data_IF_862653531177
#
_entry.id   IF_862653531177
#
_cell.length_a   1.000
_cell.length_b   1.000
_cell.length_c   1.000
_cell.angle_alpha   90.00
_cell.angle_beta   90.00
_cell.angle_gamma   90.00
#
_symmetry.space_group_name_H-M   'P 1'
#
loop_
_entity.id
_entity.type
_entity.pdbx_description
1 polymer ?
#
# COMPACT_ATOMS: atom_id res chain seq x y z
N UNK A 1 12.96 -0.38 12.28
CA UNK A 1 12.21 -1.19 11.75
C UNK A 1 11.44 -0.63 10.72
N UNK A 2 11.32 -1.10 9.61
CA UNK A 2 9.97 -0.98 8.61
C UNK A 2 9.36 -2.24 8.38
N UNK A 3 8.09 -1.75 7.92
CA UNK A 3 6.80 -3.26 7.98
C UNK A 3 6.32 -2.51 6.70
N UNK A 4 6.12 -3.18 5.82
CA UNK A 4 5.27 -3.25 4.45
C UNK A 4 4.27 -4.16 4.05
N UNK A 5 2.95 -3.90 3.95
CA UNK A 5 2.20 -5.51 2.94
C UNK A 5 2.17 -4.46 1.30
N UNK A 6 2.47 -5.60 0.17
CA UNK A 6 1.97 -5.22 -0.69
C UNK A 6 0.55 -5.94 -1.25
N UNK A 7 -0.30 -5.21 -1.62
CA UNK A 7 -1.90 -5.65 -1.94
C UNK A 7 -2.19 -5.28 -3.18
N UNK A 8 -2.69 -6.05 -3.99
CA UNK A 8 -3.36 -5.95 -5.25
C UNK A 8 -4.47 -5.01 -5.14
N UNK A 9 -4.02 -4.14 -6.19
CA UNK A 9 -5.19 -2.64 -6.39
C UNK A 9 -6.94 -3.32 -6.76
N UNK A 10 -6.62 -4.82 -6.86
CA UNK A 10 -8.37 -5.12 -7.54
C UNK A 10 -9.66 -5.12 -6.65
N UNK A 11 -10.51 -4.78 -6.82
CA UNK A 11 -12.13 -4.66 -6.47
C UNK A 11 -12.39 -5.80 -5.86
N UNK A 12 -11.32 -7.03 -6.68
CA UNK A 12 -12.19 -8.28 -6.62
C UNK A 12 -11.94 -9.31 -4.59
N UNK A 13 -10.76 -7.90 -4.38
CA UNK A 13 -10.07 -9.08 -2.68
C UNK A 13 -11.38 -8.00 -1.73
N UNK A 14 -12.50 -7.57 -2.34
CA UNK A 14 -13.61 -6.62 -1.33
C UNK A 14 -14.73 -8.34 -1.50
N UNK A 15 -15.39 -8.58 0.06
CA UNK A 15 -16.06 -9.71 -0.61
C UNK A 15 -17.34 -9.20 -1.10
N UNK A 16 -18.25 -9.85 -2.25
CA UNK A 16 -19.81 -8.86 -2.80
C UNK A 16 -19.07 -8.69 -4.05
N UNK A 17 -18.02 -8.34 -4.27
CA UNK A 17 -17.66 -7.73 -5.73
C UNK A 17 -17.96 -8.67 -7.11
N UNK A 18 -17.58 -10.01 -6.89
CA UNK A 18 -17.90 -11.22 -7.61
C UNK A 18 -19.42 -11.84 -7.79
N UNK A 19 -20.32 -11.14 -6.34
CA UNK A 19 -21.64 -11.86 -6.45
C UNK A 19 -21.22 -13.21 -6.02
N UNK A 20 -22.02 -14.08 -6.18
CA UNK A 20 -22.03 -15.46 -5.72
C UNK A 20 -20.65 -16.36 -5.84
N UNK A 21 -19.68 -16.26 -7.20
CA UNK A 21 -18.46 -16.24 -6.96
C UNK A 21 -17.70 -15.60 -6.37
N UNK A 22 -16.67 -16.14 -5.68
CA UNK A 22 -15.13 -15.85 -4.91
C UNK A 22 -13.97 -15.78 -6.12
N UNK A 23 -13.75 -15.05 -6.93
CA UNK A 23 -13.26 -15.67 -8.10
C UNK A 23 -11.78 -15.02 -7.22
N UNK A 24 -11.15 -14.35 -6.44
CA UNK A 24 -10.08 -14.03 -5.89
C UNK A 24 -9.83 -14.54 -4.07
N UNK A 25 -10.50 -15.34 -4.18
CA UNK A 25 -10.97 -16.13 -2.21
C UNK A 25 -9.05 -16.09 -1.77
N UNK A 26 -8.26 -16.61 -2.85
CA UNK A 26 -6.89 -16.77 -2.53
C UNK A 26 -6.27 -15.90 -2.18
N UNK A 27 -6.72 -14.96 -3.29
CA UNK A 27 -5.18 -13.39 -3.23
C UNK A 27 -6.20 -12.91 -2.53
N UNK A 28 -7.52 -12.59 -1.33
CA UNK A 28 -8.16 -11.62 -0.90
C UNK A 28 -7.48 -12.01 0.71
N UNK A 29 -7.54 -13.82 0.40
CA UNK A 29 -6.47 -14.41 1.99
C UNK A 29 -5.38 -14.02 2.18
N UNK A 30 -4.77 -14.13 1.15
CA UNK A 30 -3.20 -13.11 1.47
C UNK A 30 -3.12 -12.26 1.22
N UNK A 31 -3.66 -11.24 0.96
CA UNK A 31 -3.79 -9.94 1.25
C UNK A 31 -4.39 -9.40 2.49
N UNK A 32 -5.04 -10.03 3.18
CA UNK A 32 -5.38 -9.94 4.20
C UNK A 32 -4.06 -10.26 5.48
N UNK A 33 -3.82 -11.56 5.05
CA UNK A 33 -2.45 -12.16 6.12
C UNK A 33 -1.69 -11.08 5.57
N UNK A 34 -0.91 -10.17 4.73
CA UNK A 34 0.36 -9.91 4.91
C UNK A 34 -0.27 -8.16 5.11
N UNK A 35 -1.35 -7.67 5.20
CA UNK A 35 -1.75 -6.58 6.06
C UNK A 35 -1.68 -6.76 7.63
N UNK A 36 -2.75 -7.98 7.85
CA UNK A 36 -1.85 -8.31 9.37
C UNK A 36 -0.42 -8.11 9.67
N UNK A 37 0.32 -9.25 8.83
CA UNK A 37 1.72 -9.55 9.10
C UNK A 37 2.66 -7.81 9.79
N UNK A 38 2.18 -7.34 8.52
CA UNK A 38 2.73 -5.94 8.45
C UNK A 38 2.16 -4.76 9.59
N UNK A 39 0.86 -5.07 9.73
CA UNK A 39 0.64 -3.91 10.98
C UNK A 39 1.18 -4.39 12.39
N UNK A 40 1.20 -6.40 12.83
CA UNK A 40 1.79 -6.91 13.95
C UNK A 40 3.61 -6.45 13.78
N UNK A 41 3.64 -6.23 12.83
CA UNK A 41 5.23 -5.93 12.67
C UNK A 41 5.93 -7.49 13.22
N UNK A 42 7.16 -7.51 14.03
CA UNK A 42 8.18 -9.20 14.11
C UNK A 42 7.85 -9.07 15.19
N UNK A 43 6.60 -8.39 15.91
CA UNK A 43 6.29 -9.17 17.66
C UNK A 43 5.31 -10.68 17.44
N UNK A 44 6.36 -11.83 17.92
CA UNK A 44 6.28 -13.06 17.83
C UNK A 44 4.92 -13.47 18.60
N UNK A 45 4.83 -12.42 19.57
CA UNK A 45 3.48 -12.21 20.68
C UNK A 45 2.13 -12.61 19.85
N UNK A 46 2.30 -13.40 18.97
CA UNK A 46 1.27 -13.22 18.27
C UNK A 46 -0.02 -14.04 19.15
N UNK A 47 -0.54 -13.64 19.90
CA UNK A 47 -2.32 -14.14 20.44
C UNK A 47 -3.04 -13.54 19.66
N UNK A 48 -4.28 -14.28 19.41
CA UNK A 48 -5.52 -13.81 18.42
C UNK A 48 -6.44 -12.28 19.13
N UNK A 49 -5.61 -12.02 19.76
CA UNK A 49 -6.06 -10.50 20.05
C UNK A 49 -6.18 -9.70 19.31
N UNK A 50 -7.60 -8.76 19.46
CA UNK A 50 -7.30 -7.51 18.62
C UNK A 50 -6.26 -6.70 18.62
N UNK A 51 -5.60 -6.52 17.61
CA UNK A 51 -4.42 -5.41 18.18
C UNK A 51 -5.49 -4.28 18.64
N UNK A 52 -4.70 -4.49 19.72
CA UNK A 52 -5.56 -2.74 21.05
C UNK A 52 -4.73 -1.78 19.83
N UNK A 53 -5.63 -0.40 20.17
CA UNK A 53 -5.02 1.23 19.74
C UNK A 53 -3.67 1.02 20.77
N UNK A 54 -3.31 0.38 21.49
CA UNK A 54 -2.30 1.03 22.02
C UNK A 54 -0.84 0.95 22.35
N UNK A 55 -0.44 0.83 20.54
CA UNK A 55 0.55 0.98 19.82
C UNK A 55 0.48 1.99 18.78
N UNK A 56 1.53 3.13 19.18
CA UNK A 56 1.27 4.56 19.00
C UNK A 56 2.30 4.03 16.99
N UNK A 57 1.22 3.39 16.37
CA UNK A 57 1.42 3.48 15.15
C UNK A 57 0.94 3.81 14.01
N UNK A 58 1.13 4.52 12.96
CA UNK A 58 0.43 5.25 11.96
C UNK A 58 0.85 4.07 10.40
N UNK A 59 -0.22 3.25 10.15
CA UNK A 59 -0.29 3.23 8.89
C UNK A 59 -0.53 3.75 7.66
N UNK A 60 0.51 3.83 6.77
CA UNK A 60 0.27 4.98 5.51
C UNK A 60 -0.17 4.10 4.33
N UNK A 61 -1.51 4.36 4.13
CA UNK A 61 -1.68 3.62 2.84
C UNK A 61 -1.23 4.61 1.54
N UNK A 62 -0.48 4.01 0.74
CA UNK A 62 0.00 4.06 -0.65
C UNK A 62 -0.63 3.31 -2.04
N UNK A 63 -1.55 4.41 -2.71
CA UNK A 63 -2.32 3.42 -3.40
C UNK A 63 -2.26 4.63 -5.07
N UNK A 64 -2.45 4.03 -5.98
CA UNK A 64 -2.84 4.41 -7.42
C UNK A 64 -4.04 5.61 -7.18
N UNK A 65 -4.03 7.01 -7.72
CA UNK A 65 -5.17 7.69 -7.81
C UNK A 65 -5.99 7.17 -8.94
N UNK A 66 -6.83 8.54 -9.83
CA UNK A 66 -6.75 8.86 -10.36
C UNK A 66 -5.92 8.81 -11.53
N UNK A 67 -6.39 7.82 -12.73
CA UNK A 67 -4.84 7.50 -14.02
C UNK A 67 -5.62 8.54 -15.04
N UNK A 68 -6.58 9.39 -14.98
CA UNK A 68 -7.04 10.06 -16.08
C UNK A 68 -6.86 11.79 -15.29
N UNK A 69 -6.56 12.09 -14.22
CA UNK A 69 -5.66 13.53 -14.21
C UNK A 69 -4.44 13.44 -14.27
N UNK A 70 -3.81 14.96 -13.86
CA UNK A 70 -2.74 14.53 -13.95
C UNK A 70 -1.77 14.66 -12.81
N UNK A 71 -0.65 13.90 -13.75
CA UNK A 71 0.61 13.42 -13.19
C UNK A 71 0.48 14.07 -11.76
N UNK A 72 -0.01 13.87 -10.42
CA UNK A 72 0.49 14.68 -9.05
C UNK A 72 0.00 13.47 -7.94
N UNK A 73 1.39 13.69 -6.85
CA UNK A 73 0.79 13.40 -5.37
C UNK A 73 -0.32 13.87 -4.61
N UNK A 74 -0.83 13.20 -4.11
CA UNK A 74 -2.68 13.46 -2.86
C UNK A 74 -2.46 12.99 -1.57
N UNK A 75 -1.93 13.93 -0.62
CA UNK A 75 -3.08 13.32 0.30
C UNK A 75 -4.13 13.66 0.96
N UNK A 76 -4.85 12.05 1.06
CA UNK A 76 -6.29 12.18 1.86
C UNK A 76 -6.55 12.13 3.20
N UNK A 77 -6.82 13.71 3.47
CA UNK A 77 -7.57 13.71 4.66
C UNK A 77 -8.89 14.03 5.15
N UNK A 78 -9.22 13.72 6.14
CA UNK A 78 -11.10 13.90 6.73
C UNK A 78 -11.41 12.50 6.92
N UNK A 79 -13.10 12.42 6.85
CA UNK A 79 -13.92 11.32 6.44
C UNK A 79 -13.61 10.75 5.29
N UNK A 80 -13.01 9.67 5.20
CA UNK A 80 -13.35 8.97 3.92
C UNK A 80 -14.04 7.87 3.81
N UNK A 81 -14.46 7.41 2.79
CA UNK A 81 -16.04 5.75 2.72
C UNK A 81 -15.57 5.63 1.36
N UNK A 82 -14.67 4.00 2.19
CA UNK A 82 -14.38 3.35 1.00
C UNK A 82 -15.55 2.63 0.39
N UNK A 83 -16.29 3.26 -0.49
CA UNK A 83 -16.97 3.20 -1.75
C UNK A 83 -16.73 2.53 -2.89
N UNK A 84 -16.92 1.23 -3.76
CA UNK A 84 -16.55 0.95 -4.60
C UNK A 84 -17.36 0.96 -5.94
N UNK A 85 -18.66 2.07 -5.37
CA UNK A 85 -18.96 2.62 -6.54
C UNK A 85 -18.74 3.33 -7.39
N UNK A 86 -17.86 3.97 -7.83
CA UNK A 86 -17.08 4.59 -9.37
C UNK A 86 -16.53 3.65 -10.13
N UNK A 87 -16.00 2.31 -9.38
CA UNK A 87 -16.42 1.06 -10.73
C UNK A 87 -17.92 0.42 -10.82
N UNK A 88 -18.71 0.75 -10.51
CA UNK A 88 -20.13 0.52 -10.67
C UNK A 88 -20.48 -0.73 -9.50
N UNK A 89 -19.92 -0.64 -8.45
CA UNK A 89 -20.22 -1.26 -6.91
C UNK A 89 -21.15 -0.57 -6.36
N UNK A 90 -22.50 -0.82 -6.01
CA UNK A 90 -23.32 -0.44 -5.25
C UNK A 90 -22.82 -1.17 -4.03
N UNK A 91 -22.96 0.25 -3.05
CA UNK A 91 -22.22 -0.82 -1.56
C UNK A 91 -22.95 -1.69 -0.98
N UNK A 92 -24.21 -1.53 -0.97
CA UNK A 92 -25.38 -3.01 -0.14
C UNK A 92 -25.61 -4.20 -1.46
N UNK A 93 -24.26 -3.99 -2.26
CA UNK A 93 -23.68 -5.58 -3.12
C UNK A 93 -22.71 -6.00 -2.42
N UNK A 94 -21.75 -5.21 -1.00
CA UNK A 94 -20.95 -5.86 -0.82
C UNK A 94 -21.09 -6.67 0.65
N UNK A 95 -20.44 -8.09 0.38
CA UNK A 95 -20.33 -8.77 1.49
C UNK A 95 -20.51 -8.50 3.00
N UNK A 96 -19.77 -7.14 3.78
CA UNK A 96 -19.79 -6.35 4.74
C UNK A 96 -20.01 -5.01 4.28
N UNK A 97 -20.55 -4.38 5.51
CA UNK A 97 -20.57 -2.46 5.32
C UNK A 97 -19.35 -1.70 5.08
N UNK A 98 -19.02 -0.97 4.25
CA UNK A 98 -17.91 -0.17 3.71
C UNK A 98 -17.79 0.60 5.11
N UNK A 99 -16.29 0.54 5.30
CA UNK A 99 -15.61 1.01 6.18
C UNK A 99 -15.39 2.70 6.08
N UNK A 100 -16.07 3.48 6.94
CA UNK A 100 -15.62 4.87 7.10
C UNK A 100 -14.69 5.18 8.32
N UNK A 101 -13.65 6.04 7.60
CA UNK A 101 -12.54 6.13 8.87
C UNK A 101 -12.12 7.65 8.28
N UNK A 102 -11.07 7.45 9.26
CA UNK A 102 -10.49 9.01 9.68
C UNK A 102 -8.79 8.54 9.09
N UNK A 103 -8.70 10.03 8.02
CA UNK A 103 -7.55 9.91 7.87
C UNK A 103 -6.72 10.99 8.13
N UNK A 104 -5.82 11.31 8.35
CA UNK A 104 -4.78 12.88 8.61
C UNK A 104 -4.87 13.39 9.57
N UNK A 105 -5.12 13.33 10.83
CA UNK A 105 -5.30 13.70 12.05
C UNK A 105 -6.85 14.45 12.46
N UNK A 106 -7.17 14.89 13.60
CA UNK A 106 -8.10 15.51 13.91
C UNK A 106 -9.07 16.64 12.78
N UNK A 107 -10.03 16.18 12.23
CA UNK A 107 -10.98 17.54 11.43
C UNK A 107 -10.28 18.52 12.03
N UNK A 108 -10.19 19.38 11.26
CA UNK A 108 -10.01 21.03 11.13
C UNK A 108 -11.06 21.48 11.63
N UNK A 109 -10.87 22.67 12.36
CA UNK A 109 -12.32 23.16 13.21
C UNK A 109 -13.17 23.47 12.04
N UNK A 110 -12.77 24.09 11.11
CA UNK A 110 -14.13 24.61 10.20
C UNK A 110 -14.73 23.28 9.58
N UNK A 111 -14.28 21.92 9.40
CA UNK A 111 -14.90 20.51 9.26
C UNK A 111 -15.63 20.77 10.17
N UNK A 112 -15.06 19.97 12.09
CA UNK A 112 -15.84 20.10 13.28
C UNK A 112 -17.29 20.86 13.17
N UNK A 113 -17.25 22.19 12.47
CA UNK A 113 -18.40 23.00 12.46
C UNK A 113 -19.12 23.12 10.94
N UNK A 114 -18.47 22.64 9.90
CA UNK A 114 -19.77 22.27 8.73
C UNK A 114 -20.06 21.09 8.72
N UNK A 115 -19.61 19.68 9.42
CA UNK A 115 -19.68 18.57 9.56
C UNK A 115 -18.66 17.78 8.25
N UNK A 116 -18.71 17.06 8.82
CA UNK A 116 -17.41 15.97 7.54
C UNK A 116 -18.02 15.86 6.72
N UNK A 117 -17.40 16.11 5.39
CA UNK A 117 -17.80 16.02 4.34
C UNK A 117 -17.14 14.60 3.87
N UNK A 118 -17.83 13.42 3.49
CA UNK A 118 -17.37 11.86 3.41
C UNK A 118 -17.25 12.04 1.86
N UNK A 119 -15.76 11.55 1.93
CA UNK A 119 -15.11 11.50 0.58
C UNK A 119 -14.81 10.36 0.19
N UNK A 120 -14.85 10.16 -1.13
CA UNK A 120 -14.95 8.59 -1.79
C UNK A 120 -13.59 8.74 -2.18
N UNK A 121 -12.15 7.85 -2.07
CA UNK A 121 -11.09 7.70 -2.58
C UNK A 121 -10.91 7.04 -3.34
N UNK A 122 -9.79 6.60 -4.35
CA UNK A 122 -9.60 6.15 -5.30
C UNK A 122 -9.89 4.56 -5.07
N UNK A 123 -10.52 3.72 -5.75
CA UNK A 123 -10.99 2.27 -5.63
C UNK A 123 -9.56 1.36 -4.97
N UNK A 124 -8.31 1.74 -5.39
CA UNK A 124 -7.29 0.81 -4.55
C UNK A 124 -6.67 1.42 -3.39
N UNK A 125 -7.20 3.07 -2.83
CA UNK A 125 -6.98 2.91 -1.69
C UNK A 125 -8.33 2.45 -0.90
N UNK A 126 -9.26 2.48 -1.78
CA UNK A 126 -11.00 1.84 -0.51
C UNK A 126 -10.95 0.36 -1.10
N UNK A 127 -9.85 -0.52 -1.59
CA UNK A 127 -9.71 -2.12 -1.35
C UNK A 127 -8.77 -2.01 0.00
N UNK A 128 -7.79 -1.29 0.24
CA UNK A 128 -6.78 -1.19 1.08
C UNK A 128 -7.63 -0.65 2.00
N UNK A 129 -8.14 0.04 2.40
CA UNK A 129 -9.27 0.39 3.79
C UNK A 129 -10.27 -0.57 3.95
N UNK A 130 -10.58 -1.87 3.23
CA UNK A 130 -11.22 -2.85 3.53
C UNK A 130 -10.71 -3.88 4.48
N UNK A 131 -9.46 -3.97 3.57
CA UNK A 131 -8.46 -4.93 4.33
C UNK A 131 -8.06 -4.11 5.50
N UNK A 132 -8.01 -3.36 5.89
CA UNK A 132 -7.36 -2.67 7.29
C UNK A 132 -8.49 -3.01 8.58
N UNK A 133 -9.53 -2.48 7.82
CA UNK A 133 -10.85 -2.43 8.67
C UNK A 133 -11.16 -4.42 8.59
N UNK A 134 -11.06 -5.47 7.81
CA UNK A 134 -10.83 -6.74 8.12
C UNK A 134 -9.97 -7.00 9.21
N UNK A 135 -8.62 -6.75 9.03
CA UNK A 135 -7.35 -6.60 9.58
C UNK A 135 -7.64 -6.39 11.45
N UNK A 136 -9.04 -5.53 11.55
CA UNK A 136 -8.81 -4.79 12.53
C UNK A 136 -8.23 -3.38 13.23
N UNK A 137 -7.82 -2.47 12.30
CA UNK A 137 -7.25 -1.78 12.38
C UNK A 137 -7.89 -0.45 12.26
N UNK A 138 -7.65 0.26 13.69
CA UNK A 138 -8.13 1.50 14.59
C UNK A 138 -7.25 2.11 14.61
N UNK A 139 -5.81 2.11 14.54
CA UNK A 139 -5.38 3.17 15.07
C UNK A 139 -4.83 4.01 13.84
N UNK A 140 -3.96 4.95 13.78
CA UNK A 140 -3.75 6.06 13.26
C UNK A 140 -3.53 5.76 11.43
N UNK A 141 -3.95 6.55 10.93
CA UNK A 141 -3.62 6.03 9.13
C UNK A 141 -3.42 7.84 8.16
N UNK A 142 -2.72 7.57 7.41
CA UNK A 142 -2.74 8.75 6.62
C UNK A 142 -2.78 7.84 5.20
N UNK A 143 -3.07 8.83 4.08
CA UNK A 143 -3.03 7.84 2.90
C UNK A 143 -2.63 9.36 1.59
N UNK A 144 -2.07 8.51 0.81
CA UNK A 144 -1.48 9.11 -0.21
C UNK A 144 -1.84 8.68 -1.53
N UNK A 145 -2.36 8.99 -2.20
CA UNK A 145 -2.83 8.60 -4.19
C UNK A 145 -1.58 9.16 -5.34
N UNK A 146 -1.06 8.65 -5.43
CA UNK A 146 -0.47 9.04 -6.63
C UNK A 146 -1.41 8.87 -8.10
N UNK A 147 -1.88 10.25 -8.50
CA UNK A 147 -2.86 10.24 -9.73
C UNK A 147 -2.03 10.47 -10.99
N UNK A 148 -2.45 10.41 -11.72
CA UNK A 148 -2.22 10.59 -13.44
C UNK A 148 -0.97 9.07 -13.92
N UNK A 149 -0.77 9.06 -14.91
CA UNK A 149 -0.01 8.09 -15.73
C UNK A 149 1.35 8.41 -15.37
N UNK A 150 2.62 7.03 -14.79
CA UNK A 150 3.47 7.13 -14.54
C UNK A 150 4.84 8.12 -15.77
N UNK A 151 4.85 8.98 -14.68
CA UNK A 151 6.31 10.00 -15.31
C UNK A 151 7.36 10.07 -15.14
N UNK A 152 8.60 10.34 -15.51
CA UNK A 152 9.81 10.96 -14.61
C UNK A 152 10.60 9.14 -14.69
N UNK A 153 11.57 9.38 -14.08
CA UNK A 153 12.42 8.15 -13.05
C UNK A 153 11.94 8.13 -11.70
N UNK A 154 11.23 8.06 -11.40
CA UNK A 154 10.51 7.77 -10.18
C UNK A 154 11.03 8.60 -9.13
N UNK A 155 11.99 9.19 -9.23
CA UNK A 155 13.15 9.93 -8.35
C UNK A 155 12.21 10.44 -6.87
N UNK A 156 11.27 11.38 -7.56
CA UNK A 156 10.00 12.27 -6.58
C UNK A 156 9.40 11.63 -6.01
N UNK A 157 8.70 10.33 -5.97
CA UNK A 157 8.14 8.96 -5.65
C UNK A 157 8.96 8.67 -4.23
N UNK A 158 10.20 8.26 -4.49
CA UNK A 158 11.36 7.94 -3.85
C UNK A 158 11.62 8.90 -2.68
N UNK A 159 11.78 10.02 -2.97
CA UNK A 159 12.05 10.86 -2.35
C UNK A 159 10.81 11.25 -1.06
N UNK A 160 9.28 10.86 -1.70
CA UNK A 160 7.97 10.91 -1.05
C UNK A 160 8.58 9.78 0.15
N UNK A 161 8.63 8.25 -0.35
CA UNK A 161 8.85 7.41 0.73
C UNK A 161 9.66 7.90 1.81
N UNK A 162 10.93 8.38 1.26
CA UNK A 162 11.64 8.95 2.82
C UNK A 162 11.98 9.76 3.61
N UNK A 163 11.01 11.04 2.76
CA UNK A 163 9.75 11.68 3.79
C UNK A 163 9.23 10.95 5.06
N UNK A 164 7.86 10.24 4.39
CA UNK A 164 7.33 9.42 4.90
C UNK A 164 7.77 8.64 6.45
N UNK A 165 9.55 8.12 6.11
CA UNK A 165 10.18 7.64 7.20
C UNK A 165 10.79 8.47 8.01
N UNK A 166 10.98 9.68 7.57
CA UNK A 166 11.66 10.65 8.29
C UNK A 166 10.27 11.05 8.95
N UNK A 167 9.12 11.82 8.79
CA UNK A 167 8.27 12.14 9.50
C UNK A 167 8.05 10.74 10.62
N UNK A 168 8.10 10.03 10.35
CA UNK A 168 6.95 8.35 11.23
C UNK A 168 8.32 8.88 12.61
N UNK A 169 9.60 8.83 11.81
CA UNK A 169 10.73 8.73 13.33
C UNK A 169 10.66 9.98 14.45
N UNK A 170 9.95 11.08 13.60
CA UNK A 170 10.59 12.45 14.11
C UNK A 170 9.18 12.46 14.75
N UNK A 171 7.96 11.66 14.99
CA UNK A 171 6.67 11.68 15.77
C UNK A 171 6.19 12.73 15.35
N UNK A 172 6.27 13.21 13.99
CA UNK A 172 5.74 14.38 13.22
C UNK A 172 4.25 13.93 13.52
N UNK A 173 3.34 14.52 13.38
CA UNK A 173 1.80 14.20 13.89
C UNK A 173 1.41 14.66 12.90
N UNK A 174 0.11 13.67 12.08
CA UNK A 174 -0.35 14.26 11.16
C UNK A 174 -0.58 15.16 11.25
N UNK A 175 -0.23 16.29 10.26
CA UNK A 175 -1.25 17.72 10.28
C UNK A 175 -2.28 18.11 11.09
N UNK A 176 -2.65 18.05 12.11
CA UNK A 176 -4.14 18.11 12.85
C UNK A 176 -4.52 17.20 13.85
N UNK A 177 -3.72 16.50 14.24
CA UNK A 177 -3.56 15.03 15.30
C UNK A 177 -3.29 16.23 16.73
N UNK A 178 -4.27 15.90 17.32
CA UNK A 178 -3.84 16.50 18.96
C UNK A 178 -2.36 16.40 19.80
N UNK A 179 -2.15 17.61 20.23
CA UNK A 179 -0.87 17.80 20.73
C UNK A 179 -0.43 16.58 21.99
N UNK A 180 -0.87 15.49 22.04
CA UNK A 180 -0.67 14.02 22.95
C UNK A 180 1.16 14.06 22.36
N UNK A 181 2.51 14.08 23.04
CA UNK A 181 3.45 13.25 22.78
C UNK A 181 3.40 12.16 21.51
N UNK A 182 3.35 12.21 20.78
CA UNK A 182 3.41 10.96 19.81
C UNK A 182 4.99 10.34 19.99
N UNK A 183 4.92 9.43 20.40
CA UNK A 183 6.07 8.78 20.19
C UNK A 183 6.93 8.44 18.81
N UNK A 184 8.13 8.73 18.51
CA UNK A 184 8.94 8.16 17.23
C UNK A 184 8.33 6.49 17.08
N UNK A 185 7.31 6.32 16.04
CA UNK A 185 6.68 5.12 15.98
C UNK A 185 7.87 4.74 14.34
N UNK A 186 7.16 3.02 14.53
CA UNK A 186 7.82 2.38 13.47
C UNK A 186 6.62 2.56 12.43
N UNK A 187 7.34 3.21 10.81
CA UNK A 187 6.24 3.20 9.91
C UNK A 187 5.96 1.51 9.88
N UNK A 188 4.41 1.72 9.03
CA UNK A 188 3.94 0.68 8.60
C UNK A 188 3.30 1.04 7.54
N UNK A 189 3.78 0.78 6.39
CA UNK A 189 2.98 0.91 4.63
C UNK A 189 2.44 -0.11 4.25
N UNK A 190 1.03 0.14 3.59
CA UNK A 190 0.41 -0.78 2.59
C UNK A 190 0.36 -0.26 1.28
N UNK A 191 1.11 -0.64 0.39
CA UNK A 191 1.48 -0.51 -0.75
C UNK A 191 0.62 -0.92 -2.02
N UNK A 192 -0.21 -0.59 -2.50
CA UNK A 192 -1.35 -0.40 -3.21
C UNK A 192 -1.26 -0.68 -4.53
N UNK A 193 -1.09 -2.10 -5.39
CA UNK A 193 -0.84 -1.80 -6.96
C UNK A 193 -0.28 -3.43 -7.63
N UNK A 194 -0.75 -3.27 -8.80
CA UNK A 194 -0.55 -4.91 -9.23
C UNK A 194 0.23 -4.66 -10.40
N UNK A 195 0.88 -5.40 -11.30
CA UNK A 195 1.97 -5.95 -11.98
C UNK A 195 1.15 -5.36 -13.38
N UNK A 196 1.17 -6.14 -14.77
CA UNK A 196 0.44 -5.99 -15.73
C UNK A 196 -0.84 -5.96 -16.02
N UNK A 197 -1.68 -5.23 -16.07
CA UNK A 197 -3.27 -5.58 -16.84
C UNK A 197 -3.45 -6.27 -17.67
N UNK A 198 -2.17 -6.62 -18.78
CA UNK A 198 -2.32 -7.26 -19.95
C UNK A 198 -1.50 -8.64 -19.75
N UNK A 199 -1.86 -9.42 -19.04
CA UNK A 199 -1.09 -11.09 -19.00
C UNK A 199 -1.80 -11.93 -19.51
N UNK A 200 -1.64 -12.01 -21.07
CA UNK A 200 -2.54 -12.46 -22.07
C UNK A 200 -4.29 -11.96 -22.51
N UNK A 201 -5.15 -12.89 -22.79
CA UNK A 201 -6.39 -12.75 -23.61
C UNK A 201 -7.36 -12.18 -22.93
N UNK A 202 -7.37 -13.13 -21.51
CA UNK A 202 -8.34 -13.12 -20.10
C UNK A 202 -8.32 -11.50 -19.70
N UNK A 203 -6.90 -10.68 -19.91
CA UNK A 203 -6.83 -9.54 -19.17
C UNK A 203 -7.53 -8.58 -19.70
N UNK A 204 -7.64 -7.52 -18.40
CA UNK A 204 -8.58 -6.56 -18.64
C UNK A 204 -8.93 -5.69 -19.73
N UNK A 205 -7.27 -5.35 -20.23
CA UNK A 205 -7.20 -4.64 -21.35
C UNK A 205 -6.28 -5.96 -22.56
N UNK A 206 -6.09 -4.91 -23.70
CA UNK A 206 -5.72 -5.55 -24.94
C UNK A 206 -4.19 -6.43 -24.25
N UNK A 207 -4.32 -7.84 -24.69
CA UNK A 207 -2.86 -8.42 -24.83
C UNK A 207 -1.45 -7.90 -24.63
N UNK A 208 -0.32 -7.87 -24.45
CA UNK A 208 0.79 -7.39 -24.69
C UNK A 208 1.68 -8.42 -24.21
N UNK A 209 2.71 -9.03 -25.94
CA UNK A 209 3.22 -10.06 -25.60
C UNK A 209 4.67 -10.27 -24.51
N UNK A 210 4.59 -8.66 -24.17
CA UNK A 210 5.90 -7.91 -23.31
C UNK A 210 5.22 -8.69 -21.99
N UNK A 211 4.43 -8.57 -21.61
CA UNK A 211 3.63 -8.53 -20.17
C UNK A 211 4.01 -9.17 -19.08
N UNK A 212 4.06 -11.04 -19.62
CA UNK A 212 4.58 -12.70 -19.11
C UNK A 212 6.17 -11.99 -18.85
N UNK A 213 7.20 -11.63 -19.61
CA UNK A 213 8.03 -11.66 -19.12
C UNK A 213 8.70 -10.45 -18.14
N UNK A 214 8.12 -8.88 -18.44
CA UNK A 214 7.83 -8.04 -17.18
C UNK A 214 7.51 -8.28 -15.95
N UNK A 215 6.36 -8.84 -16.03
CA UNK A 215 5.70 -9.29 -15.08
C UNK A 215 6.40 -10.34 -13.83
N UNK A 216 6.97 -11.22 -14.59
CA UNK A 216 7.74 -12.48 -14.30
C UNK A 216 8.69 -11.90 -13.93
N UNK A 217 9.74 -11.06 -14.08
CA UNK A 217 10.84 -9.77 -13.46
C UNK A 217 10.63 -9.01 -12.49
N UNK A 218 9.75 -8.22 -12.68
CA UNK A 218 9.26 -7.48 -11.38
C UNK A 218 8.84 -8.55 -9.77
N UNK A 219 8.40 -9.11 -10.49
CA UNK A 219 8.31 -10.21 -9.21
C UNK A 219 9.17 -10.64 -8.41
N UNK A 220 10.41 -11.63 -9.75
CA UNK A 220 11.50 -12.21 -8.77
C UNK A 220 12.29 -10.78 -8.01
N UNK A 221 12.38 -9.56 -8.59
CA UNK A 221 12.66 -8.07 -8.05
C UNK A 221 12.21 -8.32 -6.49
N UNK A 222 10.51 -7.87 -6.43
CA UNK A 222 9.77 -7.76 -5.11
C UNK A 222 9.86 -8.58 -4.11
N UNK A 223 10.72 -10.06 -4.52
CA UNK A 223 10.65 -11.25 -4.26
C UNK A 223 12.11 -11.23 -3.56
N UNK A 224 12.78 -10.63 -3.92
CA UNK A 224 14.36 -10.93 -3.64
C UNK A 224 14.85 -9.53 -2.59
N UNK A 225 14.11 -8.72 -3.09
CA UNK A 225 14.39 -7.18 -2.32
C UNK A 225 15.83 -6.87 -2.05
N UNK A 226 16.84 -7.58 -2.45
CA UNK A 226 18.12 -7.27 -2.46
C UNK A 226 18.41 -6.24 -3.26
N UNK A 227 19.58 -5.63 -3.07
CA UNK A 227 20.09 -4.12 -3.54
C UNK A 227 19.93 -4.41 -5.16
N UNK A 228 20.80 -5.18 -5.83
CA UNK A 228 20.64 -5.23 -7.07
C UNK A 228 19.40 -5.12 -8.03
N UNK A 229 18.19 -6.19 -7.52
CA UNK A 229 16.39 -6.21 -7.34
C UNK A 229 16.11 -4.57 -7.20
N UNK A 230 16.61 -3.84 -6.03
CA UNK A 230 15.93 -2.42 -5.85
C UNK A 230 16.23 -2.05 -6.86
N UNK A 231 17.56 -1.55 -7.30
CA UNK A 231 17.93 -1.10 -8.30
C UNK A 231 17.29 -1.20 -9.62
N UNK A 232 17.31 -2.51 -9.93
CA UNK A 232 16.20 -2.76 -11.07
C UNK A 232 14.86 -1.95 -11.05
N UNK A 233 14.28 -2.26 -9.57
CA UNK A 233 12.57 -1.78 -9.87
C UNK A 233 12.90 -0.23 -9.64
N UNK A 234 13.87 0.41 -9.11
CA UNK A 234 14.21 1.71 -9.14
C UNK A 234 14.32 2.26 -10.62
N UNK A 235 15.30 1.71 -11.48
CA UNK A 235 15.47 2.07 -12.80
C UNK A 235 14.30 1.63 -13.75
N UNK A 236 13.23 0.88 -13.25
CA UNK A 236 12.23 0.32 -14.49
C UNK A 236 11.40 1.49 -15.06
N UNK A 237 11.94 1.55 -16.75
CA UNK A 237 10.78 2.93 -17.38
C UNK A 237 9.27 3.12 -16.64
N UNK A 238 8.91 4.20 -16.56
CA UNK A 238 7.75 4.54 -16.49
C UNK A 238 6.92 4.39 -17.67
N UNK A 239 7.63 4.87 -18.60
CA UNK A 239 6.43 4.50 -20.10
C UNK A 239 6.52 3.25 -20.44
N UNK A 240 7.24 2.23 -20.13
CA UNK A 240 7.16 0.65 -19.99
C UNK A 240 5.97 0.39 -19.22
N UNK A 241 5.74 0.51 -17.90
CA UNK A 241 5.16 0.46 -16.79
C UNK A 241 3.61 0.84 -17.42
N UNK A 242 3.10 2.38 -17.83
CA UNK A 242 2.27 3.00 -18.68
C UNK A 242 1.72 1.76 -19.30
N UNK A 243 2.23 1.44 -20.68
CA UNK A 243 2.14 0.58 -21.24
C UNK A 243 1.21 -0.08 -20.85
N UNK A 244 2.18 -0.71 -20.12
CA UNK A 244 1.35 -2.22 -19.46
C UNK A 244 0.44 -2.49 -18.82
N UNK A 245 0.13 -1.17 -18.44
CA UNK A 245 -0.81 -0.79 -17.44
C UNK A 245 -0.70 -1.81 -15.84
N UNK A 246 0.72 -1.02 -15.35
CA UNK A 246 1.32 -1.27 -14.27
C UNK A 246 0.61 -0.23 -12.83
N UNK A 247 0.10 -0.41 -12.31
CA UNK A 247 -0.74 0.32 -11.20
C UNK A 247 0.23 0.71 -10.18
N UNK A 248 0.82 -0.78 -10.21
CA UNK A 248 1.99 -0.74 -8.99
C UNK A 248 3.28 -0.10 -9.07
N UNK A 249 3.62 0.76 -10.31
CA UNK A 249 4.66 0.98 -10.48
C UNK A 249 4.97 2.19 -9.52
N UNK A 250 4.30 3.32 -9.34
CA UNK A 250 4.17 4.68 -8.76
C UNK A 250 4.33 4.07 -7.28
N UNK A 251 3.49 3.18 -6.62
CA UNK A 251 3.38 2.86 -5.26
C UNK A 251 4.63 2.24 -4.88
N UNK A 252 5.40 1.06 -5.45
CA UNK A 252 6.54 0.22 -5.63
C UNK A 252 8.19 1.74 -5.95
N UNK A 253 7.90 2.69 -6.04
CA UNK A 253 9.17 3.97 -5.85
C UNK A 253 8.79 3.92 -4.68
N UNK A 254 7.56 4.63 -4.23
CA UNK A 254 7.46 4.98 -2.61
C UNK A 254 8.09 4.22 -1.74
N UNK A 255 8.02 2.88 -1.96
CA UNK A 255 8.33 1.85 -1.00
C UNK A 255 9.85 1.54 -1.05
N UNK A 256 10.41 2.04 -2.24
CA UNK A 256 12.24 1.75 -2.35
C UNK A 256 12.60 3.07 -1.56
N UNK A 257 11.66 4.30 -2.00
CA UNK A 257 12.38 5.02 -1.17
C UNK A 257 12.55 5.06 0.34
N UNK A 258 11.73 4.40 1.12
CA UNK A 258 11.30 4.45 2.28
C UNK A 258 12.57 3.06 2.97
N UNK A 259 12.63 2.49 1.77
CA UNK A 259 14.06 1.02 2.55
C UNK A 259 15.00 1.63 2.37
N UNK A 260 15.33 2.75 1.28
CA UNK A 260 16.71 3.48 1.05
C UNK A 260 17.30 4.47 2.20
N UNK A 261 16.00 5.22 2.61
CA UNK A 261 16.24 6.33 3.78
C UNK A 261 16.35 5.24 5.05
N UNK A 262 15.87 3.84 5.42
CA UNK A 262 16.15 3.19 6.45
C UNK A 262 17.33 2.64 6.39
N UNK A 263 18.14 2.66 4.97
CA UNK A 263 19.47 1.96 4.90
C UNK A 263 20.49 2.82 5.19
N UNK A 264 20.41 4.47 4.94
CA UNK A 264 21.44 5.61 5.56
C UNK A 264 21.15 5.72 6.69
N UNK A 265 20.32 5.16 7.65
CA UNK A 265 20.55 5.37 9.02
C UNK A 265 21.32 4.18 9.68
N UNK A 266 20.70 3.22 8.71
CA UNK A 266 21.62 1.68 9.27
C UNK A 266 22.22 0.61 8.49
N UNK A 267 23.49 1.61 8.13
CA UNK A 267 24.55 -0.07 7.39
C UNK A 267 23.93 -1.08 7.64
N UNK A 268 24.14 -1.81 6.29
CA UNK A 268 23.54 -3.38 6.06
C UNK A 268 22.60 -3.96 6.89
N UNK A 269 21.38 -2.73 6.82
CA UNK A 269 19.63 -3.57 6.55
C UNK A 269 19.61 -4.75 6.11
N UNK A 270 18.80 -5.59 6.04
CA UNK A 270 18.75 -6.82 5.65
C UNK A 270 16.82 -6.59 5.36
N UNK A 271 16.40 -6.71 3.76
CA UNK A 271 14.71 -6.89 3.52
C UNK A 271 14.59 -8.02 3.97
N UNK A 272 13.89 -8.58 4.41
CA UNK A 272 13.04 -9.63 4.02
C UNK A 272 12.03 -9.74 3.32
N UNK A 273 11.90 -10.44 2.78
CA UNK A 273 10.61 -10.54 1.41
C UNK A 273 10.24 -11.79 1.64
N UNK A 274 8.54 -11.74 1.47
CA UNK A 274 7.78 -13.13 1.37
C UNK A 274 6.60 -12.25 0.29
N UNK A 275 6.92 -12.41 -0.89
CA UNK A 275 5.99 -11.83 -1.47
C UNK A 275 5.98 -13.14 -3.04
N UNK A 276 4.46 -13.24 -3.13
CA UNK A 276 4.51 -13.57 -4.57
C UNK A 276 3.15 -13.56 -5.54
N UNK A 277 3.57 -14.03 -6.57
CA UNK A 277 2.75 -13.47 -7.95
C UNK A 277 1.15 -14.15 -8.27
N UNK A 278 0.20 -13.80 -8.61
CA UNK A 278 -1.12 -14.45 -8.91
C UNK A 278 -1.41 -14.18 -9.86
N UNK A 279 -2.42 -14.75 -10.75
CA UNK A 279 -2.50 -14.07 -12.44
C UNK A 279 -3.88 -14.47 -11.66
N UNK A 280 -5.37 -13.41 -11.91
CA UNK A 280 -6.41 -13.69 -11.89
C UNK A 280 -7.12 -12.89 -12.63
N UNK A 281 -8.02 -13.50 -13.51
CA UNK A 281 -8.89 -12.89 -14.69
C UNK A 281 -7.81 -12.12 -15.80
N UNK A 282 -6.40 -12.79 -15.93
CA UNK A 282 -5.80 -12.32 -16.91
C UNK A 282 -4.79 -11.43 -16.52
N UNK A 283 -5.27 -10.02 -14.87
CA UNK A 283 -4.35 -9.84 -14.40
C UNK A 283 -2.80 -10.06 -13.71
N UNK A 284 -2.01 -10.05 -13.78
CA UNK A 284 -0.14 -9.92 -12.70
C UNK A 284 -0.77 -9.41 -11.21
N UNK A 285 -1.26 -9.82 -10.29
CA UNK A 285 -1.31 -9.60 -9.09
C UNK A 285 -0.16 -9.62 -8.17
N UNK A 286 0.39 -8.71 -7.37
CA UNK A 286 1.66 -9.04 -6.38
C UNK A 286 1.16 -8.75 -4.87
N UNK A 287 1.28 -10.08 -4.19
CA UNK A 287 1.39 -9.90 -2.72
C UNK A 287 1.99 -10.50 -2.06
N UNK A 288 2.25 -9.54 -0.99
CA UNK A 288 3.22 -10.42 0.55
C UNK A 288 3.78 -9.43 1.36
N UNK A 289 4.59 -9.33 2.03
CA UNK A 289 5.36 -8.43 2.97
C UNK A 289 6.71 -7.89 2.98
N UNK A 290 7.16 -7.08 3.22
CA UNK A 290 8.63 -6.61 3.22
C UNK A 290 8.73 -5.98 4.81
N UNK A 291 9.51 -6.13 5.29
CA UNK A 291 10.47 -6.07 6.69
C UNK A 291 11.73 -5.85 6.71
N UNK A 292 12.26 -4.38 7.46
CA UNK A 292 13.31 -4.53 7.52
C UNK A 292 14.42 -4.88 8.90
N UNK A 293 15.27 -5.68 8.70
CA UNK A 293 16.03 -5.51 10.17
C UNK A 293 17.65 -4.97 10.10
N UNK A 294 17.57 -4.86 10.99
CA UNK A 294 19.26 -3.93 11.66
C UNK A 294 19.78 -5.19 11.79
N UNK A 295 21.36 -5.20 11.23
CA UNK A 295 22.55 -6.35 11.23
C UNK A 295 22.47 -6.28 12.56
N UNK A 296 22.43 -7.96 13.44
CA UNK A 296 22.82 -7.75 14.64
C UNK A 296 24.64 -7.15 14.63
N UNK A 297 24.84 -6.19 15.68
CA UNK A 297 25.87 -5.85 15.92
C UNK A 297 26.72 -6.69 17.08
N UNK A 298 27.31 -7.85 16.68
CA UNK A 298 28.19 -8.77 17.74
C UNK A 298 28.62 -7.70 17.70
N UNK A 299 28.32 -6.98 19.49
CA UNK A 299 29.02 -6.91 20.31
C UNK A 299 30.48 -7.25 20.91
N UNK A 300 31.65 -7.19 20.40
CA UNK A 300 32.39 -7.85 20.74
C UNK A 300 33.19 -8.30 21.76
N UNK A 301 33.17 -9.39 22.51
CA UNK A 301 33.63 -9.89 23.56
C UNK A 301 35.26 -9.90 23.57
#
# INVERSE_FOLDING_TARGET
>A
MLSAALVPDTALLVPGVSGAASAAADLRAAALAAVRTAIRGSDERASDEPIAAEVDRTVVVVAPGDPRASACVRERSGVLRASLAPVGVPDGLLGRPVPVVVAGGALDDDQARTGPTEAVPAVATSVALHLLDEAGWTGGLRVIEIDGPPTGDGSDLRRLGAALVHDARQGAAPHGAFSGDAAAGQPVLVVVGSASGRHGPDAPLADDPRATGVDAAVLADLASGDDAARARLAGWDAAQAHALACTGWGPWQVLLGAVDAMRDGAPGLVVHADVRGEVVLGAAHVVGTWSTTAPVTEDGT
#
